data_IF_761469381242
#
_entry.id   IF_761469381242
#
_cell.length_a   1.000
_cell.length_b   1.000
_cell.length_c   1.000
_cell.angle_alpha   90.00
_cell.angle_beta   90.00
_cell.angle_gamma   90.00
#
_symmetry.space_group_name_H-M   'P 1'
#
loop_
_entity.id
_entity.type
_entity.pdbx_description
1 polymer ?
#
# COMPACT_ATOMS: atom_id res chain seq x y z
N UNK A 1 -25.58 -89.74 -0.84
CA UNK A 1 -26.27 -89.12 -1.09
C UNK A 1 -26.72 -88.88 0.59
N UNK A 2 -26.60 -87.87 1.60
CA UNK A 2 -26.40 -86.36 1.33
C UNK A 2 -25.46 -85.98 2.44
N UNK A 3 -24.84 -84.97 2.42
CA UNK A 3 -23.99 -84.34 3.39
C UNK A 3 -23.75 -83.10 3.93
N UNK A 4 -24.24 -83.54 5.09
CA UNK A 4 -24.12 -82.36 6.40
C UNK A 4 -23.48 -81.48 6.47
N UNK A 5 -23.54 -80.20 5.76
CA UNK A 5 -22.19 -78.97 5.99
C UNK A 5 -22.72 -78.22 7.25
N UNK A 6 -21.89 -78.15 7.93
CA UNK A 6 -22.33 -77.58 9.19
C UNK A 6 -21.66 -75.69 8.66
N UNK A 7 -23.08 -74.86 8.76
CA UNK A 7 -22.78 -73.51 8.69
C UNK A 7 -22.08 -72.68 9.96
N UNK A 8 -20.70 -72.35 10.09
CA UNK A 8 -20.32 -71.63 10.80
C UNK A 8 -19.62 -70.56 9.84
N UNK A 9 -20.25 -69.44 10.20
CA UNK A 9 -20.66 -68.14 9.25
C UNK A 9 -19.13 -67.75 10.71
N UNK A 10 -18.08 -67.07 10.15
CA UNK A 10 -17.02 -66.17 10.92
C UNK A 10 -17.75 -64.89 10.30
N UNK A 11 -18.29 -63.71 11.06
CA UNK A 11 -18.23 -62.34 11.23
C UNK A 11 -17.11 -61.69 10.59
N UNK A 12 -17.42 -61.27 9.13
CA UNK A 12 -16.42 -60.29 8.43
C UNK A 12 -16.67 -58.38 9.03
N UNK A 13 -15.53 -58.58 10.28
CA UNK A 13 -15.76 -56.97 10.37
C UNK A 13 -14.74 -56.05 9.52
N UNK A 14 -16.42 -55.50 8.87
CA UNK A 14 -15.96 -54.75 7.67
C UNK A 14 -15.00 -53.30 8.34
N UNK A 15 -13.45 -53.33 8.03
CA UNK A 15 -13.19 -51.99 8.37
C UNK A 15 -13.11 -51.36 7.06
N UNK A 16 -13.66 -50.11 7.58
CA UNK A 16 -13.63 -49.29 6.78
C UNK A 16 -12.50 -48.64 5.68
N UNK A 17 -11.75 -48.90 5.04
CA UNK A 17 -11.07 -48.51 4.43
C UNK A 17 -11.59 -47.06 3.98
N UNK A 18 -10.80 -46.33 4.46
CA UNK A 18 -10.97 -44.75 4.43
C UNK A 18 -10.25 -44.32 3.04
N UNK A 19 -11.14 -44.27 2.14
CA UNK A 19 -10.40 -44.10 0.45
C UNK A 19 -9.81 -42.41 0.44
N UNK A 20 -8.92 -42.60 1.56
CA UNK A 20 -8.43 -40.84 1.21
C UNK A 20 -6.70 -41.48 1.31
N UNK A 21 -6.17 -42.15 0.95
CA UNK A 21 -4.50 -42.73 0.94
C UNK A 21 -4.03 -42.78 -0.34
N UNK A 22 -4.90 -42.40 -1.64
CA UNK A 22 -4.34 -42.35 -2.83
C UNK A 22 -3.86 -41.27 -3.17
N UNK A 23 -3.69 -39.96 -2.29
CA UNK A 23 -3.46 -38.36 -3.19
C UNK A 23 -2.29 -38.08 -1.90
N UNK A 24 -1.01 -37.84 -2.35
CA UNK A 24 0.07 -37.86 -1.57
C UNK A 24 -0.50 -36.20 -1.05
N UNK A 25 -0.64 -35.92 0.23
CA UNK A 25 -0.87 -34.41 0.26
C UNK A 25 -0.40 -34.23 1.92
N UNK A 26 -0.07 -33.03 2.48
CA UNK A 26 -0.12 -32.64 4.20
C UNK A 26 -1.85 -33.06 4.65
N UNK A 27 -2.00 -33.34 5.71
CA UNK A 27 -2.52 -33.19 6.77
C UNK A 27 -2.87 -31.78 7.19
N UNK A 28 -1.99 -30.84 7.75
CA UNK A 28 -1.39 -29.86 8.04
C UNK A 28 -1.09 -28.97 6.90
N UNK A 29 -1.94 -27.87 6.97
CA UNK A 29 -1.36 -26.90 5.87
C UNK A 29 -0.36 -26.13 6.41
N UNK A 30 0.13 -25.97 7.59
CA UNK A 30 1.48 -25.43 8.16
C UNK A 30 2.39 -26.29 8.40
N UNK A 31 2.73 -27.39 7.61
CA UNK A 31 3.42 -28.36 7.84
C UNK A 31 5.34 -27.28 8.06
N UNK A 32 5.41 -26.09 6.99
CA UNK A 32 6.49 -25.27 6.74
C UNK A 32 6.97 -24.77 7.75
N UNK A 33 5.68 -24.32 8.62
CA UNK A 33 5.92 -23.55 10.11
C UNK A 33 6.68 -24.89 11.48
N UNK A 34 6.79 -26.02 11.18
CA UNK A 34 7.86 -26.65 11.80
C UNK A 34 9.06 -26.78 11.68
N UNK A 35 9.35 -26.62 10.36
CA UNK A 35 10.33 -26.43 10.03
C UNK A 35 11.01 -28.29 9.37
N UNK A 36 12.03 -28.22 8.91
CA UNK A 36 12.45 -29.38 7.77
C UNK A 36 12.96 -30.75 8.66
N UNK A 37 13.43 -29.73 9.75
CA UNK A 37 14.10 -30.41 11.39
C UNK A 37 12.85 -31.38 11.92
N UNK A 38 12.08 -31.51 11.90
CA UNK A 38 10.59 -31.95 12.14
C UNK A 38 10.27 -33.63 11.48
N UNK A 39 10.80 -33.59 10.07
CA UNK A 39 10.66 -34.60 9.37
C UNK A 39 11.83 -36.06 9.84
N UNK A 40 12.52 -35.55 10.78
CA UNK A 40 13.74 -36.68 11.43
C UNK A 40 13.46 -36.38 13.15
N UNK A 41 13.14 -35.59 13.24
CA UNK A 41 12.79 -35.42 15.08
C UNK A 41 11.78 -36.37 15.39
N UNK A 42 10.54 -35.78 14.74
CA UNK A 42 9.21 -36.20 15.20
C UNK A 42 8.52 -37.08 13.88
N UNK A 43 9.34 -38.02 13.26
CA UNK A 43 9.30 -38.29 11.93
C UNK A 43 7.66 -39.47 11.89
N UNK A 44 7.00 -40.31 12.79
CA UNK A 44 6.04 -40.63 12.76
C UNK A 44 4.98 -39.43 12.74
N UNK A 45 4.78 -38.47 13.64
CA UNK A 45 4.04 -37.35 13.79
C UNK A 45 4.23 -37.03 12.07
N UNK A 46 5.09 -36.82 11.72
CA UNK A 46 5.42 -36.48 10.53
C UNK A 46 5.16 -37.10 9.48
N UNK A 47 5.28 -38.23 9.44
CA UNK A 47 4.37 -39.10 8.34
C UNK A 47 2.57 -39.26 8.28
N UNK A 48 2.45 -38.76 10.05
CA UNK A 48 0.45 -38.78 9.76
C UNK A 48 0.15 -37.39 9.09
N UNK A 49 0.78 -36.47 9.29
CA UNK A 49 1.12 -34.89 9.04
C UNK A 49 1.46 -34.45 8.51
N UNK A 50 2.31 -34.62 7.94
CA UNK A 50 3.30 -33.59 6.98
C UNK A 50 4.17 -34.57 5.88
N UNK A 51 3.34 -35.37 5.46
CA UNK A 51 4.31 -36.44 4.21
C UNK A 51 4.87 -36.08 3.02
N UNK A 52 4.17 -35.16 2.33
CA UNK A 52 4.12 -34.28 1.32
C UNK A 52 5.40 -33.45 1.73
N UNK A 53 5.60 -32.43 2.61
CA UNK A 53 6.18 -31.30 2.76
C UNK A 53 7.69 -32.03 3.43
N UNK A 54 7.77 -33.04 4.15
CA UNK A 54 8.35 -34.21 4.25
C UNK A 54 9.68 -34.93 3.70
N UNK A 55 8.86 -35.08 2.19
CA UNK A 55 8.50 -36.22 1.18
C UNK A 55 8.77 -37.42 1.41
N UNK A 56 8.01 -37.71 2.42
CA UNK A 56 7.74 -39.42 2.71
C UNK A 56 6.80 -39.74 1.60
N UNK A 57 6.26 -39.21 0.51
CA UNK A 57 5.83 -39.35 -0.45
C UNK A 57 5.71 -38.36 -1.79
N UNK A 58 5.12 -38.47 -3.09
CA UNK A 58 5.54 -37.71 -4.28
C UNK A 58 4.05 -36.90 -4.31
N UNK A 59 3.92 -35.52 -3.89
CA UNK A 59 2.73 -34.89 -4.22
C UNK A 59 2.44 -34.98 -5.36
N UNK A 60 1.42 -34.87 -5.85
CA UNK A 60 0.50 -33.72 -7.28
C UNK A 60 1.38 -32.91 -7.54
N UNK A 61 2.20 -32.17 -8.57
CA UNK A 61 2.58 -30.99 -8.64
C UNK A 61 1.34 -29.79 -8.26
N UNK A 62 1.78 -29.31 -7.26
CA UNK A 62 1.08 -27.68 -6.65
C UNK A 62 1.18 -26.89 -7.41
N UNK A 63 -0.13 -26.55 -7.88
CA UNK A 63 0.19 -25.14 -8.32
C UNK A 63 1.25 -24.00 -7.13
N UNK A 64 2.08 -23.25 -8.04
CA UNK A 64 3.05 -22.46 -7.31
C UNK A 64 2.24 -21.26 -6.60
N UNK A 65 2.10 -21.59 -5.47
CA UNK A 65 1.85 -20.00 -4.35
C UNK A 65 2.25 -18.59 -5.53
N UNK A 66 1.19 -17.92 -5.65
CA UNK A 66 1.08 -17.02 -6.71
C UNK A 66 2.61 -16.14 -5.77
N UNK A 67 3.32 -15.53 -6.20
CA UNK A 67 3.92 -14.27 -5.81
C UNK A 67 3.03 -12.66 -5.61
N UNK A 68 2.51 -13.39 -4.86
CA UNK A 68 1.60 -11.69 -5.01
C UNK A 68 1.19 -11.21 -3.11
N UNK A 69 1.37 -9.60 -2.84
CA UNK A 69 0.62 -9.80 -1.65
C UNK A 69 -1.03 -10.35 -1.42
N UNK A 70 -1.28 -10.70 -0.57
CA UNK A 70 -2.45 -10.63 0.03
C UNK A 70 -3.16 -9.46 0.50
N UNK A 71 -3.01 -8.77 1.44
CA UNK A 71 -3.01 -7.50 1.84
C UNK A 71 -2.76 -6.16 1.14
N UNK A 72 -3.37 -5.16 0.96
CA UNK A 72 -3.48 -4.12 -0.50
C UNK A 72 -2.43 -2.90 0.51
N UNK A 73 -2.02 -2.92 1.75
CA UNK A 73 -1.13 -2.42 2.55
C UNK A 73 0.19 -2.31 3.37
N UNK A 74 0.87 -3.75 2.64
CA UNK A 74 1.99 -4.31 3.38
C UNK A 74 3.10 -2.96 3.23
N UNK A 75 3.57 -2.18 2.48
CA UNK A 75 4.31 -1.24 2.67
C UNK A 75 4.18 -0.28 3.81
N UNK A 76 2.81 0.27 4.54
CA UNK A 76 2.28 0.78 5.54
C UNK A 76 3.02 0.20 7.05
N UNK A 77 3.61 -1.68 6.71
CA UNK A 77 3.99 -1.91 7.75
C UNK A 77 5.62 -1.79 7.81
N UNK A 78 5.92 -1.43 7.15
CA UNK A 78 7.64 -0.82 6.99
C UNK A 78 8.30 -2.37 6.81
N UNK A 79 9.44 -1.69 6.27
CA UNK A 79 10.14 -2.74 5.62
C UNK A 79 11.35 -3.98 6.88
N UNK A 80 11.23 -3.64 7.88
CA UNK A 80 11.78 -3.77 9.00
C UNK A 80 10.86 -5.59 8.87
N UNK A 81 9.57 -5.55 9.08
CA UNK A 81 8.57 -6.73 8.87
C UNK A 81 8.90 -7.66 8.50
N UNK A 82 10.04 -7.27 7.11
CA UNK A 82 10.16 -8.36 6.00
C UNK A 82 11.78 -9.08 7.00
N UNK A 83 11.78 -8.58 7.82
CA UNK A 83 13.77 -9.14 7.97
C UNK A 83 13.21 -9.41 9.52
N UNK A 84 12.39 -9.49 10.38
CA UNK A 84 12.10 -9.93 11.33
C UNK A 84 11.47 -11.31 11.43
N UNK A 85 12.31 -12.22 12.35
CA UNK A 85 11.79 -13.58 12.15
C UNK A 85 10.76 -13.72 12.87
N UNK A 86 10.13 -13.51 13.90
CA UNK A 86 8.80 -13.16 14.46
C UNK A 86 7.41 -12.97 13.39
N UNK A 87 7.80 -12.77 12.71
CA UNK A 87 7.01 -12.42 11.14
C UNK A 87 6.90 -12.98 10.62
N UNK A 88 7.63 -13.44 9.75
CA UNK A 88 7.73 -14.48 8.99
C UNK A 88 6.92 -15.08 8.39
N UNK A 89 6.01 -16.11 9.37
CA UNK A 89 4.89 -16.79 9.29
C UNK A 89 4.26 -15.49 8.45
N UNK A 90 3.61 -14.61 9.23
CA UNK A 90 2.67 -13.71 8.78
C UNK A 90 3.25 -12.60 7.11
N UNK A 91 4.07 -12.81 7.00
CA UNK A 91 4.72 -11.80 6.02
C UNK A 91 4.60 -13.86 4.31
N UNK A 92 5.18 -14.36 4.97
CA UNK A 92 4.55 -15.33 3.73
C UNK A 92 2.99 -15.19 3.47
N UNK A 93 2.41 -15.86 4.45
CA UNK A 93 1.07 -15.50 4.26
C UNK A 93 0.08 -14.11 3.93
N UNK A 94 0.74 -13.12 3.78
CA UNK A 94 -0.04 -11.74 3.55
C UNK A 94 1.25 -10.73 2.49
N UNK A 95 2.29 -11.08 2.80
CA UNK A 95 2.93 -9.98 2.12
C UNK A 95 4.47 -10.54 1.28
N UNK A 96 4.34 -11.50 0.84
CA UNK A 96 5.20 -12.05 0.13
C UNK A 96 5.77 -11.12 -0.90
N UNK A 97 5.51 -10.65 -1.87
CA UNK A 97 5.92 -9.77 -3.27
C UNK A 97 6.53 -8.73 -2.62
N UNK A 98 5.61 -8.10 -1.45
CA UNK A 98 6.39 -6.65 -1.08
C UNK A 98 7.74 -6.89 -0.12
N UNK A 99 7.72 -8.08 0.70
CA UNK A 99 8.98 -8.77 1.48
C UNK A 99 10.17 -9.61 0.77
N UNK A 100 9.48 -9.80 -0.83
CA UNK A 100 10.51 -10.52 -1.37
C UNK A 100 10.67 -12.01 -1.21
N UNK A 101 9.57 -12.57 -0.66
CA UNK A 101 9.57 -13.95 0.03
C UNK A 101 9.12 -14.79 -0.81
N UNK A 102 9.37 -14.53 -2.47
CA UNK A 102 9.49 -15.13 -3.83
C UNK A 102 10.43 -15.87 -3.91
N UNK A 103 10.15 -16.79 -4.78
CA UNK A 103 11.69 -17.95 -5.55
C UNK A 103 12.08 -16.43 -6.90
N UNK A 104 13.23 -16.22 -7.23
CA UNK A 104 13.93 -15.62 -8.84
C UNK A 104 12.63 -15.50 -9.80
N UNK A 105 12.45 -16.48 -10.16
CA UNK A 105 11.45 -16.62 -11.29
C UNK A 105 10.08 -16.05 -11.01
N UNK A 106 9.56 -16.84 -9.62
CA UNK A 106 8.54 -15.62 -9.07
C UNK A 106 7.99 -14.48 -9.21
N UNK A 107 9.52 -13.49 -8.79
CA UNK A 107 9.60 -12.25 -8.56
C UNK A 107 9.88 -11.59 -9.85
N UNK A 108 10.70 -12.59 -11.14
CA UNK A 108 11.11 -11.94 -12.39
C UNK A 108 9.42 -11.69 -12.78
N UNK A 109 8.44 -12.57 -13.71
CA UNK A 109 7.11 -13.22 -13.17
C UNK A 109 6.47 -11.56 -12.94
N UNK A 110 6.89 -11.50 -11.46
CA UNK A 110 5.14 -10.74 -10.70
C UNK A 110 6.15 -8.87 -11.07
N UNK A 111 7.35 -8.58 -11.16
CA UNK A 111 8.05 -7.91 -11.30
C UNK A 111 7.69 -7.21 -12.79
N UNK A 112 7.21 -7.94 -13.93
CA UNK A 112 7.73 -7.82 -15.34
C UNK A 112 5.56 -7.37 -15.84
N UNK A 113 4.84 -7.91 -14.48
CA UNK A 113 3.86 -7.55 -14.99
C UNK A 113 3.32 -5.79 -13.84
N UNK A 114 4.31 -5.25 -13.15
CA UNK A 114 4.30 -4.51 -12.57
C UNK A 114 4.86 -3.40 -13.53
N UNK A 115 5.94 -3.51 -14.40
CA UNK A 115 6.49 -2.50 -14.77
C UNK A 115 5.56 -2.61 -16.66
N UNK A 116 4.44 -3.25 -16.30
CA UNK A 116 3.01 -2.65 -17.85
C UNK A 116 2.41 -1.94 -17.34
N UNK A 117 2.12 -1.92 -15.73
CA UNK A 117 0.91 -0.27 -15.33
C UNK A 117 1.54 0.76 -15.45
N UNK A 118 1.18 1.71 -16.47
CA UNK A 118 1.54 3.04 -16.47
C UNK A 118 1.46 3.77 -14.78
N UNK A 119 2.79 4.71 -15.04
CA UNK A 119 3.03 5.52 -13.50
C UNK A 119 1.35 5.98 -13.32
N UNK A 120 0.88 6.10 -11.99
CA UNK A 120 -0.64 6.57 -11.62
C UNK A 120 -0.16 8.43 -11.89
N UNK A 121 -1.55 8.94 -12.35
CA UNK A 121 -1.29 9.69 -12.88
C UNK A 121 -0.58 11.07 -11.95
N UNK A 122 -0.10 12.38 -12.32
CA UNK A 122 0.24 12.73 -11.63
C UNK A 122 -0.53 14.03 -11.17
N UNK A 123 -1.18 14.04 -10.23
CA UNK A 123 -2.47 14.36 -9.91
C UNK A 123 -2.78 14.58 -8.39
N UNK A 124 -3.53 15.77 -7.51
CA UNK A 124 -3.86 15.48 -6.51
C UNK A 124 -5.21 15.14 -6.47
N UNK A 125 -5.54 14.09 -5.79
CA UNK A 125 -6.97 13.64 -5.63
C UNK A 125 -7.78 14.93 -4.69
N UNK A 126 -6.79 15.23 -3.38
CA UNK A 126 -7.47 16.43 -2.71
C UNK A 126 -7.36 17.28 -3.26
N UNK A 127 -8.11 18.33 -3.53
CA UNK A 127 -7.94 19.82 -3.59
C UNK A 127 -7.36 20.56 -3.23
N UNK A 128 -7.21 20.17 -1.51
CA UNK A 128 -6.81 21.34 -0.26
C UNK A 128 -5.29 20.51 0.29
N UNK A 129 -4.33 19.76 -0.39
CA UNK A 129 -3.66 19.09 0.10
C UNK A 129 -2.28 20.53 0.70
N UNK A 130 -2.44 21.58 -0.15
CA UNK A 130 -1.40 22.79 0.61
C UNK A 130 -2.03 23.18 1.99
N UNK A 131 -3.31 22.67 2.08
CA UNK A 131 -4.05 23.22 3.95
C UNK A 131 -3.18 21.67 4.47
N UNK A 132 -2.79 20.93 4.08
CA UNK A 132 -2.13 19.50 5.33
C UNK A 132 -0.26 19.79 5.43
N UNK A 133 0.15 20.92 4.51
CA UNK A 133 1.21 21.86 4.96
C UNK A 133 2.27 20.72 4.17
N UNK A 134 3.87 21.11 3.79
CA UNK A 134 4.71 20.27 3.24
C UNK A 134 5.01 19.47 4.04
N UNK A 135 5.00 19.52 5.69
CA UNK A 135 5.11 18.46 6.52
C UNK A 135 4.19 17.12 6.08
N UNK A 136 3.47 16.85 5.68
CA UNK A 136 2.33 16.32 4.97
C UNK A 136 3.08 14.71 3.80
N UNK A 137 3.50 15.90 3.36
CA UNK A 137 4.75 14.89 2.37
C UNK A 137 5.65 14.03 3.16
N UNK A 138 6.33 13.75 4.02
CA UNK A 138 7.27 13.40 4.99
C UNK A 138 6.88 12.36 5.59
N UNK A 139 6.09 13.13 6.55
CA UNK A 139 5.26 12.75 7.79
C UNK A 139 4.25 11.64 7.72
N UNK A 140 3.31 11.52 6.46
CA UNK A 140 2.32 10.96 5.77
C UNK A 140 2.83 10.37 4.33
N UNK A 141 3.84 10.00 3.88
CA UNK A 141 4.40 9.48 2.96
C UNK A 141 3.54 8.55 1.96
N UNK A 142 2.97 7.85 2.59
CA UNK A 142 2.05 6.26 1.44
C UNK A 142 0.63 7.10 1.12
N UNK A 143 0.09 8.22 2.28
CA UNK A 143 -1.27 8.87 2.13
C UNK A 143 -0.78 10.22 1.22
N UNK A 144 0.31 10.87 1.05
CA UNK A 144 0.70 11.92 0.40
C UNK A 144 0.43 11.63 -1.15
N UNK A 145 1.53 10.28 -1.62
CA UNK A 145 1.65 9.13 -2.67
C UNK A 145 -0.04 9.21 -3.39
N UNK A 146 -0.97 8.71 -2.63
CA UNK A 146 -1.72 8.99 -3.41
C UNK A 146 -3.02 9.27 -3.24
N UNK A 147 -3.03 10.68 -2.29
CA UNK A 147 -3.87 12.10 -2.56
C UNK A 147 -3.23 13.37 -3.13
N UNK A 148 -2.04 13.37 -2.06
CA UNK A 148 -1.32 14.85 -2.73
C UNK A 148 -0.14 14.91 -3.77
N UNK A 149 -0.32 14.13 -4.49
CA UNK A 149 0.99 13.34 -5.51
C UNK A 149 1.73 14.49 -6.14
N UNK A 150 0.75 15.37 -7.05
CA UNK A 150 1.71 16.81 -7.65
C UNK A 150 2.20 18.09 -6.06
N UNK A 151 1.21 17.73 -5.58
CA UNK A 151 1.75 19.00 -4.02
C UNK A 151 3.15 18.35 -4.03
N UNK A 152 3.45 16.86 -3.42
CA UNK A 152 4.67 16.34 -2.94
C UNK A 152 5.32 16.07 -4.17
N UNK A 153 5.17 16.21 -5.08
CA UNK A 153 6.39 16.07 -6.51
C UNK A 153 6.24 14.30 -6.31
N UNK A 154 5.62 13.43 -5.66
CA UNK A 154 5.43 11.80 -5.83
C UNK A 154 5.48 11.46 -7.64
N UNK A 155 5.48 12.48 -8.39
CA UNK A 155 5.45 12.10 -9.66
C UNK A 155 6.90 11.80 -10.38
N UNK A 156 6.34 11.15 -12.01
CA UNK A 156 7.97 10.57 -12.13
C UNK A 156 8.63 12.30 -13.12
N UNK A 157 9.57 12.31 -13.31
CA UNK A 157 10.09 13.53 -13.71
C UNK A 157 9.79 14.07 -15.08
N UNK A 158 9.62 12.53 -16.29
CA UNK A 158 8.70 13.50 -17.36
C UNK A 158 7.15 14.05 -16.97
N UNK A 159 6.64 13.33 -15.29
CA UNK A 159 5.21 13.89 -15.07
C UNK A 159 4.96 15.20 -14.86
N UNK A 160 6.00 15.59 -13.98
CA UNK A 160 6.75 16.85 -13.51
C UNK A 160 6.80 17.74 -14.72
N UNK A 161 8.16 17.57 -15.43
CA UNK A 161 8.14 18.53 -16.71
C UNK A 161 6.84 18.70 -17.42
N UNK A 162 5.55 17.79 -17.81
CA UNK A 162 4.20 18.00 -18.12
C UNK A 162 3.50 18.67 -17.38
N UNK A 163 4.17 19.11 -16.12
CA UNK A 163 2.77 19.76 -14.84
C UNK A 163 3.40 21.06 -15.23
N UNK A 164 4.28 21.15 -14.86
CA UNK A 164 5.07 22.55 -14.88
C UNK A 164 5.18 23.42 -15.86
N UNK A 165 5.09 22.51 -17.50
CA UNK A 165 5.07 22.92 -18.81
C UNK A 165 3.45 23.79 -18.99
N UNK A 166 2.46 22.86 -18.38
CA UNK A 166 1.07 23.21 -17.95
C UNK A 166 0.50 24.27 -17.54
N UNK A 167 1.43 24.58 -16.21
CA UNK A 167 1.61 25.56 -15.44
C UNK A 167 2.12 26.99 -16.47
N UNK A 168 2.33 27.17 -17.28
CA UNK A 168 3.63 28.06 -17.95
C UNK A 168 2.51 28.50 -19.46
N UNK A 169 2.17 27.28 -20.15
CA UNK A 169 1.02 27.71 -21.33
C UNK A 169 -0.06 27.24 -20.96
N UNK A 170 -0.62 27.73 -19.71
CA UNK A 170 -1.96 28.37 -19.58
C UNK A 170 -2.14 29.75 -20.53
N UNK A 171 -2.85 29.39 -22.05
CA UNK A 171 -3.28 30.37 -22.75
C UNK A 171 -4.66 30.96 -21.99
N UNK A 172 -4.84 32.28 -22.11
CA UNK A 172 -6.01 33.01 -21.14
C UNK A 172 -7.00 32.65 -22.05
N UNK A 173 -7.52 31.44 -20.99
CA UNK A 173 -9.11 31.62 -20.84
C UNK A 173 -9.13 32.09 -19.24
N UNK A 174 -9.55 33.38 -18.94
CA UNK A 174 -9.44 34.46 -18.21
C UNK A 174 -10.72 33.60 -16.89
N UNK A 175 -10.27 33.11 -16.30
CA UNK A 175 -10.79 33.30 -14.97
C UNK A 175 -11.21 34.42 -14.63
N UNK A 176 -11.94 35.22 -13.90
CA UNK A 176 -12.25 36.18 -13.51
C UNK A 176 -10.85 36.34 -12.58
N UNK A 177 -10.22 37.82 -12.39
CA UNK A 177 -9.26 38.09 -11.74
C UNK A 177 -9.76 38.15 -10.06
N UNK A 178 -9.15 36.75 -9.34
CA UNK A 178 -9.42 37.04 -8.04
C UNK A 178 -9.60 38.31 -7.27
N UNK A 179 -10.52 38.27 -7.00
CA UNK A 179 -11.04 40.16 -5.79
C UNK A 179 -9.92 40.31 -4.95
N UNK A 180 -9.23 41.03 -4.99
CA UNK A 180 -7.69 41.33 -3.86
C UNK A 180 -8.71 41.86 -2.51
N UNK A 181 -9.49 40.98 -2.24
CA UNK A 181 -10.45 41.27 -0.53
C UNK A 181 -10.14 40.36 0.29
N UNK A 182 -10.23 40.99 1.78
CA UNK A 182 -10.27 40.13 2.96
C UNK A 182 -11.79 39.32 2.56
N UNK A 183 -11.49 38.10 2.78
CA UNK A 183 -13.05 37.33 3.15
C UNK A 183 -13.23 37.33 4.21
N UNK A 184 -12.74 36.86 5.06
CA UNK A 184 -13.10 37.17 6.39
C UNK A 184 -13.06 38.54 7.17
N UNK A 185 -13.96 38.88 8.29
CA UNK A 185 -13.81 40.22 8.97
C UNK A 185 -12.96 39.49 9.79
N UNK A 186 -11.60 41.09 10.53
CA UNK A 186 -11.30 41.00 11.54
C UNK A 186 -10.15 40.51 11.64
N UNK A 187 -9.59 40.04 9.93
CA UNK A 187 -8.22 39.70 9.95
C UNK A 187 -6.78 40.15 11.01
N UNK A 188 -6.98 41.04 11.53
CA UNK A 188 -6.20 41.50 12.35
C UNK A 188 -6.17 41.04 14.05
N UNK A 189 -7.53 40.52 14.52
CA UNK A 189 -7.28 39.50 15.52
C UNK A 189 -7.04 38.29 16.04
N UNK A 190 -6.22 37.83 14.16
CA UNK A 190 -5.34 36.51 14.67
C UNK A 190 -3.84 37.30 15.05
N UNK A 191 -2.84 36.22 15.35
CA UNK A 191 -1.86 36.86 15.27
C UNK A 191 -0.69 37.16 14.09
N UNK A 192 -0.55 38.19 14.01
CA UNK A 192 0.47 38.57 12.37
C UNK A 192 1.29 37.09 12.21
N UNK A 193 1.51 36.08 12.59
CA UNK A 193 2.05 35.01 12.22
C UNK A 193 1.07 34.01 11.04
N UNK A 194 -0.18 34.80 11.25
CA UNK A 194 -0.90 34.12 10.29
C UNK A 194 -0.29 34.54 8.32
N UNK A 195 0.47 35.74 8.43
CA UNK A 195 1.40 36.17 7.06
C UNK A 195 2.10 35.98 6.96
N UNK A 196 3.15 35.27 7.84
CA UNK A 196 4.82 34.98 8.00
C UNK A 196 5.04 33.81 8.22
N UNK A 197 4.14 33.22 8.75
CA UNK A 197 4.46 31.55 8.90
C UNK A 197 4.23 30.48 7.57
N UNK A 198 4.37 29.74 6.73
CA UNK A 198 3.64 29.13 5.79
C UNK A 198 3.38 28.08 6.18
N UNK A 199 2.67 28.07 7.04
CA UNK A 199 2.13 26.65 7.49
C UNK A 199 0.91 27.23 7.04
N UNK A 200 0.13 28.87 7.79
CA UNK A 200 -1.05 29.25 7.77
C UNK A 200 -0.84 30.15 6.06
N UNK A 201 0.60 30.01 5.12
CA UNK A 201 0.14 30.84 3.80
C UNK A 201 -1.21 30.83 2.91
N UNK A 202 -1.32 29.43 2.71
CA UNK A 202 -2.38 28.96 1.76
C UNK A 202 -3.77 29.72 2.33
N UNK A 203 -4.24 29.56 3.76
CA UNK A 203 -4.95 30.20 4.30
C UNK A 203 -5.25 31.79 4.42
N UNK A 204 -3.97 32.31 4.14
CA UNK A 204 -3.77 33.62 4.37
C UNK A 204 -3.89 34.11 3.09
N UNK A 205 -3.80 33.65 2.23
CA UNK A 205 -3.43 34.29 0.58
C UNK A 205 -5.41 33.61 0.21
N UNK A 206 -6.16 32.96 1.19
CA UNK A 206 -7.54 32.43 0.47
C UNK A 206 -8.71 33.31 1.58
N UNK A 207 -7.87 33.74 2.35
CA UNK A 207 -8.99 34.89 3.79
C UNK A 207 -8.33 35.77 4.16
N UNK A 208 -7.37 36.03 3.98
CA UNK A 208 -6.59 37.61 4.14
C UNK A 208 -5.40 38.22 3.34
N UNK A 209 -5.87 37.85 2.23
CA UNK A 209 -5.04 38.38 1.40
C UNK A 209 -4.66 39.89 1.30
N UNK A 210 -5.35 40.57 1.85
CA UNK A 210 -4.95 42.25 1.44
C UNK A 210 -4.28 42.25 2.83
N UNK A 211 -4.88 41.71 4.80
CA UNK A 211 -4.38 42.27 5.96
C UNK A 211 -3.05 41.85 5.30
N UNK A 212 -2.62 40.72 4.46
CA UNK A 212 -1.19 39.61 4.95
C UNK A 212 -0.39 40.17 3.53
N UNK A 213 -1.12 41.50 2.78
CA UNK A 213 -0.36 42.15 1.64
C UNK A 213 0.13 40.90 0.66
N UNK A 214 -0.61 39.75 0.54
CA UNK A 214 -0.35 38.86 -0.09
C UNK A 214 -1.03 38.85 -1.72
N UNK A 215 -1.81 39.78 -1.81
CA UNK A 215 -2.72 40.25 -3.24
C UNK A 215 -2.26 41.75 -3.12
N UNK A 216 -2.30 42.19 -4.50
CA UNK A 216 -1.89 43.66 -5.23
C UNK A 216 -3.75 44.17 -5.82
N UNK A 217 -4.22 44.81 -4.86
CA UNK A 217 -5.23 45.82 -6.24
C UNK A 217 -4.29 47.01 -6.58
N UNK A 218 -4.40 47.90 -7.83
CA UNK A 218 -4.14 49.24 -8.20
C UNK A 218 -4.31 50.24 -7.45
N UNK A 219 -5.29 50.38 -6.48
CA UNK A 219 -5.31 51.45 -5.38
C UNK A 219 -4.39 50.80 -4.11
N UNK A 220 -4.03 49.72 -3.90
CA UNK A 220 -2.85 49.90 -2.92
C UNK A 220 -1.01 50.77 -2.96
N UNK A 221 -1.14 50.19 -4.74
CA UNK A 221 0.02 50.90 -4.97
C UNK A 221 0.10 52.54 -4.71
N UNK A 222 -1.14 53.05 -4.78
CA UNK A 222 -1.33 54.50 -4.90
C UNK A 222 -1.43 54.95 -3.47
N UNK A 223 -1.68 54.31 -2.84
CA UNK A 223 -1.08 54.56 -1.30
C UNK A 223 0.42 54.68 -1.01
N UNK A 224 1.08 53.77 -1.56
CA UNK A 224 2.56 53.78 -1.26
C UNK A 224 3.49 54.56 -2.37
N UNK A 225 2.95 55.01 -3.20
CA UNK A 225 3.64 56.46 -3.86
C UNK A 225 3.50 57.68 -2.80
N UNK A 226 2.27 57.89 -2.23
CA UNK A 226 2.00 58.92 -1.19
C UNK A 226 2.91 58.43 -0.09
N UNK A 227 3.78 59.17 0.20
CA UNK A 227 3.82 58.63 1.89
C UNK A 227 2.96 59.35 2.81
N UNK A 228 3.21 58.96 3.83
CA UNK A 228 2.49 59.52 5.47
C UNK A 228 2.74 60.86 5.38
N UNK A 229 1.82 62.12 5.25
CA UNK A 229 1.32 63.38 5.44
C UNK A 229 0.68 63.19 7.02
N UNK A 230 1.96 63.39 8.07
CA UNK A 230 1.71 64.15 9.01
C UNK A 230 3.17 64.50 9.48
#
# INVERSE_FOLDING_TARGET
>A
MYILILLSLPFATVIGQSTDESVCRDKLDNCARYGQATCQKFQQWAQDNCRAFCQFCVAPPTTPVPCADKLGNCKDYGATVCQDPLYAPWVIDNCRYHCRQCSDDQLAIADSKTTTLPPPPCVDKIKICGRYGQSACTSYKPWAQDNCRNFCRYCTQEQLLIVDSKTTTTTTLATPPKPCADKIPHCDVYNDDICTNEKYRSWAEENCPVYCMLCSTSELNRRMIRGPTE
#
